data_IF_940698632116
#
_entry.id   IF_940698632116
#
_cell.length_a   1.000
_cell.length_b   1.000
_cell.length_c   1.000
_cell.angle_alpha   90.00
_cell.angle_beta   90.00
_cell.angle_gamma   90.00
#
_symmetry.space_group_name_H-M   'P 1'
#
loop_
_entity.id
_entity.type
_entity.pdbx_description
1 polymer ?
#
# COMPACT_ATOMS: atom_id res chain seq x y z
N UNK A 1 0.26 6.79 -8.84
CA UNK A 1 0.28 6.79 -7.65
C UNK A 1 -1.11 6.18 -7.11
N UNK A 2 -1.66 5.50 -6.62
CA UNK A 2 -2.61 4.85 -6.31
C UNK A 2 -2.99 5.05 -3.95
N UNK A 3 -4.19 4.93 -3.64
CA UNK A 3 -3.89 4.13 -2.19
C UNK A 3 -5.34 3.24 -2.23
N UNK A 4 -4.44 2.23 -1.95
CA UNK A 4 -5.74 1.13 -1.45
C UNK A 4 -6.10 0.93 0.10
N UNK A 5 -7.23 1.19 0.95
CA UNK A 5 -7.80 1.15 1.63
C UNK A 5 -8.42 0.19 2.57
N UNK A 6 -8.84 -0.29 3.13
CA UNK A 6 -9.57 -0.97 4.19
C UNK A 6 -10.76 -0.73 3.94
N UNK A 7 -12.23 -0.33 4.02
CA UNK A 7 -13.74 0.36 4.59
C UNK A 7 -13.43 -0.20 6.12
N UNK A 8 -13.20 -0.73 6.81
CA UNK A 8 -12.97 -1.03 8.02
C UNK A 8 -12.03 -0.35 8.41
N UNK A 9 -12.01 0.32 9.52
CA UNK A 9 -11.46 1.39 9.88
C UNK A 9 -10.28 0.32 11.05
N UNK A 10 -8.70 0.63 9.98
CA UNK A 10 -7.43 0.07 10.72
C UNK A 10 -6.47 1.14 10.84
N UNK A 11 -5.94 1.24 12.23
CA UNK A 11 -4.99 2.84 12.27
C UNK A 11 -3.65 2.77 11.64
N UNK A 12 -3.18 1.77 11.84
CA UNK A 12 -1.95 1.28 11.53
C UNK A 12 -1.59 -0.53 11.20
N UNK A 13 -0.71 -1.24 10.59
CA UNK A 13 -0.39 -2.19 10.95
C UNK A 13 -0.40 -3.07 12.13
N UNK A 14 0.09 -2.13 13.07
CA UNK A 14 0.00 -2.59 14.04
C UNK A 14 -1.47 -2.61 15.16
N UNK A 15 -2.22 -2.17 14.74
CA UNK A 15 -3.64 -2.13 15.26
C UNK A 15 -4.03 -3.38 14.66
N UNK A 16 -3.73 -4.21 13.24
CA UNK A 16 -4.16 -5.05 12.51
C UNK A 16 -4.66 -6.47 13.04
N UNK A 17 -5.62 -6.81 13.37
CA UNK A 17 -6.48 -7.85 14.68
C UNK A 17 -6.29 -9.02 13.49
N UNK A 18 -7.01 -8.63 12.29
CA UNK A 18 -7.54 -9.34 11.13
C UNK A 18 -6.77 -9.63 9.74
N UNK A 19 -5.63 -10.79 10.34
CA UNK A 19 -4.77 -10.93 8.84
C UNK A 19 -5.24 -10.88 7.78
N UNK A 20 -6.32 -11.31 7.37
CA UNK A 20 -7.20 -11.26 6.40
C UNK A 20 -7.12 -9.73 5.73
N UNK A 21 -7.42 -8.73 6.07
CA UNK A 21 -7.56 -7.57 6.09
C UNK A 21 -6.26 -7.15 4.91
N UNK A 22 -5.04 -7.34 5.06
CA UNK A 22 -3.85 -7.16 4.48
C UNK A 22 -3.87 -8.10 3.88
N UNK A 23 -4.40 -9.28 3.67
CA UNK A 23 -4.17 -9.96 2.30
C UNK A 23 -5.30 -9.60 1.13
N UNK A 24 -6.20 -9.19 1.59
CA UNK A 24 -7.09 -8.47 0.87
C UNK A 24 -6.69 -6.97 0.18
N UNK A 25 -5.93 -6.17 1.00
CA UNK A 25 -5.72 -5.15 0.30
C UNK A 25 -4.27 -5.08 -0.48
N UNK A 26 -3.48 -6.06 -0.67
CA UNK A 26 -2.36 -6.78 -1.59
C UNK A 26 -3.12 -7.47 -2.62
N UNK A 27 -4.00 -7.86 -2.56
CA UNK A 27 -4.48 -8.47 -3.63
C UNK A 27 -5.21 -7.55 -4.23
N UNK A 28 -6.34 -6.85 -3.67
CA UNK A 28 -6.38 -5.65 -4.95
C UNK A 28 -5.35 -4.28 -5.21
N UNK A 29 -4.51 -3.96 -4.55
CA UNK A 29 -3.04 -3.36 -4.45
C UNK A 29 -2.52 -4.02 -5.71
N UNK A 30 -2.37 -5.54 -6.29
CA UNK A 30 -1.98 -6.40 -7.40
C UNK A 30 -3.53 -5.52 -8.60
N UNK A 31 -3.98 -5.87 -8.54
CA UNK A 31 -5.44 -5.27 -8.98
C UNK A 31 -5.32 -4.17 -9.50
N UNK A 32 -5.05 -3.23 -9.02
CA UNK A 32 -4.73 -1.75 -9.68
C UNK A 32 -3.50 -1.82 -9.64
N UNK A 33 -2.45 -2.42 -9.68
CA UNK A 33 -0.88 -1.98 -10.73
C UNK A 33 -1.67 -3.06 -12.32
N UNK A 34 -1.92 -4.08 -12.01
CA UNK A 34 -2.35 -4.50 -13.20
C UNK A 34 -3.57 -3.96 -14.43
N UNK A 35 -4.69 -2.97 -13.63
CA UNK A 35 -5.69 -2.10 -14.30
C UNK A 35 -4.76 -0.79 -14.58
N UNK A 36 -4.25 -0.05 -13.91
CA UNK A 36 -3.13 0.92 -14.05
C UNK A 36 -2.00 0.81 -15.16
N UNK A 37 -1.81 -0.41 -15.62
CA UNK A 37 -0.79 -0.76 -16.69
C UNK A 37 0.19 -0.81 -16.40
N UNK A 38 0.57 -0.66 -15.04
CA UNK A 38 2.45 -0.77 -14.42
C UNK A 38 2.88 -2.12 -13.99
N UNK A 39 1.67 -2.94 -14.16
CA UNK A 39 2.49 -4.63 -13.61
C UNK A 39 3.51 -5.19 -13.97
N UNK A 40 3.76 -5.60 -15.62
CA UNK A 40 4.58 -5.66 -16.35
C UNK A 40 5.72 -4.82 -16.22
N UNK A 41 5.95 -3.78 -15.89
CA UNK A 41 7.09 -2.57 -15.81
C UNK A 41 7.32 -2.61 -14.35
N UNK A 42 6.62 -3.35 -13.37
CA UNK A 42 7.13 -3.39 -11.90
C UNK A 42 6.19 -1.69 -11.43
N UNK A 43 5.94 -2.08 -10.31
CA UNK A 43 5.61 -1.50 -9.21
C UNK A 43 6.10 -1.52 -7.69
N UNK A 44 5.83 -0.82 -6.67
CA UNK A 44 6.11 -0.44 -5.49
C UNK A 44 4.99 -0.49 -4.44
N UNK A 45 4.45 -1.10 -3.60
CA UNK A 45 3.55 -0.91 -2.53
C UNK A 45 4.37 -0.83 -0.98
N UNK A 46 4.00 0.04 -1.06
CA UNK A 46 4.49 1.07 0.61
C UNK A 46 2.86 0.91 1.78
N UNK A 47 3.60 0.43 2.84
CA UNK A 47 2.72 0.48 3.72
C UNK A 47 4.07 1.25 5.20
N UNK A 48 2.84 2.55 5.51
CA UNK A 48 3.73 3.00 6.40
C UNK A 48 3.27 3.06 7.65
N UNK A 49 3.84 2.88 8.88
CA UNK A 49 3.61 2.43 10.18
C UNK A 49 4.29 3.74 10.90
N UNK A 50 3.49 4.41 11.96
CA UNK A 50 3.58 5.67 12.66
C UNK A 50 4.03 6.43 11.80
N UNK A 51 4.00 7.48 12.97
CA UNK A 51 5.07 8.78 12.04
C UNK A 51 6.53 9.06 11.85
N UNK A 52 7.39 8.37 12.16
CA UNK A 52 8.79 8.50 11.74
C UNK A 52 8.81 7.44 10.43
N UNK A 53 8.38 6.53 9.97
CA UNK A 53 8.23 5.76 8.64
C UNK A 53 6.95 6.96 7.96
N UNK A 54 6.69 7.56 7.62
CA UNK A 54 5.84 8.59 7.00
C UNK A 54 4.51 8.43 7.38
N UNK A 55 3.93 7.78 8.28
CA UNK A 55 2.15 7.77 8.14
C UNK A 55 1.51 8.74 9.17
N UNK A 56 0.92 9.74 7.84
CA UNK A 56 0.07 11.10 8.68
C UNK A 56 -1.35 10.66 8.82
N UNK A 57 -1.79 9.73 7.57
CA UNK A 57 -3.35 9.71 7.85
C UNK A 57 -3.17 8.04 8.43
N UNK A 58 -3.63 8.51 9.80
CA UNK A 58 -4.17 7.14 10.57
C UNK A 58 -5.03 6.08 10.50
N UNK A 59 -4.99 5.60 9.30
CA UNK A 59 -5.59 4.30 8.40
C UNK A 59 -5.04 3.93 7.98
N UNK A 60 -5.12 2.23 8.12
CA UNK A 60 -4.34 1.58 7.07
C UNK A 60 -4.26 1.59 5.30
N UNK A 61 -3.51 2.23 4.90
CA UNK A 61 -2.85 2.45 3.34
C UNK A 61 -2.07 1.70 2.52
N UNK A 62 -1.95 1.47 1.48
CA UNK A 62 -1.07 0.86 0.89
C UNK A 62 -1.13 1.93 -0.58
N UNK A 63 0.22 2.57 -0.27
CA UNK A 63 0.40 3.04 -1.94
C UNK A 63 1.00 2.00 -2.94
N UNK A 64 0.12 2.23 -4.08
CA UNK A 64 0.86 2.07 -5.38
C UNK A 64 1.55 2.69 -6.47
N UNK A 65 2.92 2.74 -6.24
CA UNK A 65 3.73 3.47 -6.62
C UNK A 65 4.29 3.18 -8.09
N UNK A 66 4.22 3.37 -9.52
CA UNK A 66 4.67 2.62 -10.41
C UNK A 66 4.59 3.77 -11.80
N UNK A 67 4.80 3.26 -12.84
CA UNK A 67 4.93 4.04 -14.55
C UNK A 67 6.42 5.17 -14.10
N UNK A 68 7.08 4.72 -13.16
CA UNK A 68 8.71 5.23 -13.28
C UNK A 68 9.93 4.20 -12.68
N UNK A 69 10.87 4.19 -12.99
CA UNK A 69 12.24 3.48 -12.21
C UNK A 69 11.88 3.67 -11.06
N UNK A 70 11.72 3.01 -9.92
CA UNK A 70 11.68 3.17 -8.51
C UNK A 70 12.97 2.62 -7.89
N UNK A 71 13.64 4.00 -7.22
CA UNK A 71 15.29 3.84 -6.79
C UNK A 71 15.50 3.42 -5.40
N UNK A 72 16.23 3.33 -4.59
CA UNK A 72 16.77 2.60 -3.61
C UNK A 72 18.05 3.09 -3.11
N UNK A 73 17.91 3.64 -1.89
CA UNK A 73 16.35 2.99 -0.57
C UNK A 73 15.31 3.54 -0.97
N UNK A 74 14.21 3.26 -0.23
CA UNK A 74 12.92 3.49 -1.12
C UNK A 74 12.33 4.33 0.13
N UNK A 75 12.93 5.78 -0.05
CA UNK A 75 12.92 6.77 0.91
C UNK A 75 13.93 6.32 2.03
#
# INVERSE_FOLDING_TARGET
HVLVIPKEHVPSLNQMTDPAVAGRVLAFARDIAIREGIAERGYRVVINTNAEAGQTVFHLHAHVLGGREQGWPPG
#
